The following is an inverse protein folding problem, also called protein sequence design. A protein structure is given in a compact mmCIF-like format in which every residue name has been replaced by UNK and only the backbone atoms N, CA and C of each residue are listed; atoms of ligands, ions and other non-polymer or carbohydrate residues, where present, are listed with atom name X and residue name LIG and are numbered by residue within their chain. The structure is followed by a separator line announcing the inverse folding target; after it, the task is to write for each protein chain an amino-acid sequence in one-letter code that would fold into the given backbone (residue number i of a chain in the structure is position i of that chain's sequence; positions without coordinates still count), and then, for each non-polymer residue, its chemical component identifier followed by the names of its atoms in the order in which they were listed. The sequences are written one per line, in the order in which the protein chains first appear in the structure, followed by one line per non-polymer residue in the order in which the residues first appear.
data_IF_309736518151
#
_entry.id   IF_309736518151
#
_cell.length_a   1.000
_cell.length_b   1.000
_cell.length_c   1.000
_cell.angle_alpha   90.00
_cell.angle_beta   90.00
_cell.angle_gamma   90.00
#
_symmetry.space_group_name_H-M   'P 1'
#
loop_
_entity.id
_entity.type
_entity.pdbx_description
1 polymer ?
#
# COMPACT_ATOMS: atom_id res chain seq x y z
N UNK A 1 -57.78 -30.91 2.06
CA UNK A 1 -58.09 -32.65 2.35
C UNK A 1 -56.88 -32.84 3.44
N UNK A 2 -57.52 -32.66 5.22
CA UNK A 2 -57.67 -33.03 5.79
C UNK A 2 -56.87 -34.72 6.11
N UNK A 3 -55.89 -34.02 7.36
CA UNK A 3 -56.25 -34.29 8.63
C UNK A 3 -55.15 -34.69 9.71
N UNK A 4 -54.76 -34.06 10.39
CA UNK A 4 -54.51 -33.98 12.22
C UNK A 4 -54.36 -35.97 12.39
N UNK A 5 -53.20 -36.12 13.80
CA UNK A 5 -53.09 -36.95 14.40
C UNK A 5 -51.77 -36.91 15.37
N UNK A 6 -52.07 -36.05 16.70
CA UNK A 6 -51.11 -36.40 17.91
C UNK A 6 -52.27 -37.22 19.16
N UNK A 7 -52.25 -37.58 19.93
CA UNK A 7 -50.56 -37.51 20.45
C UNK A 7 -50.30 -39.24 21.62
N UNK A 8 -49.69 -39.56 21.84
CA UNK A 8 -49.69 -40.49 23.25
C UNK A 8 -48.50 -40.21 24.01
N UNK A 9 -48.43 -40.29 25.54
CA UNK A 9 -47.70 -40.03 26.72
C UNK A 9 -47.88 -41.50 26.91
N UNK A 10 -46.79 -41.76 27.38
CA UNK A 10 -46.59 -43.09 28.52
C UNK A 10 -45.22 -42.44 29.68
N UNK A 11 -45.91 -42.13 30.47
CA UNK A 11 -44.66 -42.15 31.65
C UNK A 11 -43.98 -43.75 32.18
N UNK A 12 -43.45 -43.67 32.69
CA UNK A 12 -42.43 -44.54 33.85
C UNK A 12 -41.77 -44.22 34.56
N UNK A 13 -41.79 -44.17 35.92
CA UNK A 13 -41.38 -44.15 37.04
C UNK A 13 -39.50 -45.30 37.08
N UNK A 14 -38.21 -45.03 36.95
CA UNK A 14 -37.60 -45.69 37.94
C UNK A 14 -36.81 -45.45 39.27
N UNK A 15 -36.24 -44.84 40.21
CA UNK A 15 -34.72 -44.42 40.76
C UNK A 15 -34.05 -45.36 40.81
N UNK A 16 -32.45 -45.21 40.90
CA UNK A 16 -31.80 -45.72 41.08
C UNK A 16 -30.29 -44.68 41.42
N UNK A 17 -30.18 -44.81 43.01
CA UNK A 17 -28.85 -43.98 43.63
C UNK A 17 -27.92 -44.11 43.04
N UNK A 18 -27.21 -43.36 42.29
CA UNK A 18 -25.76 -43.50 42.28
C UNK A 18 -24.79 -42.72 43.02
N UNK A 19 -24.31 -43.52 43.98
CA UNK A 19 -22.82 -42.88 44.60
C UNK A 19 -21.87 -42.57 44.14
N UNK A 20 -21.39 -41.27 44.89
CA UNK A 20 -20.47 -40.48 44.40
C UNK A 20 -19.30 -41.26 44.48
N UNK A 21 -18.50 -40.78 42.86
CA UNK A 21 -17.23 -41.17 43.19
C UNK A 21 -16.15 -40.23 43.85
N UNK A 22 -15.06 -40.90 44.90
CA UNK A 22 -14.01 -40.41 45.06
C UNK A 22 -13.14 -39.09 44.81
N UNK A 23 -12.07 -38.56 45.58
CA UNK A 23 -11.80 -37.36 45.06
C UNK A 23 -10.18 -38.00 44.47
N UNK A 24 -9.58 -37.27 43.20
CA UNK A 24 -8.64 -37.98 42.34
C UNK A 24 -7.58 -36.72 43.39
N UNK A 25 -6.08 -37.63 43.68
CA UNK A 25 -5.47 -36.60 43.88
C UNK A 25 -4.65 -36.17 42.41
N UNK A 26 -4.34 -34.88 42.27
CA UNK A 26 -3.05 -34.41 41.14
C UNK A 26 -3.27 -33.30 40.84
N UNK A 27 -3.05 -32.33 41.75
CA UNK A 27 -3.10 -30.78 41.00
C UNK A 27 -1.97 -31.02 40.41
N UNK A 28 -1.71 -29.44 39.01
CA UNK A 28 -0.96 -29.86 38.17
C UNK A 28 0.53 -28.87 38.60
N UNK A 29 1.69 -29.54 38.11
CA UNK A 29 2.88 -29.06 38.57
C UNK A 29 2.94 -27.57 37.68
N UNK A 30 3.74 -27.03 38.20
CA UNK A 30 4.04 -25.12 38.10
C UNK A 30 4.61 -25.57 36.77
N UNK A 31 4.07 -25.07 35.60
CA UNK A 31 4.86 -25.19 34.38
C UNK A 31 5.89 -24.11 34.08
N UNK A 32 6.94 -24.61 34.29
CA UNK A 32 8.16 -24.13 34.09
C UNK A 32 8.43 -23.23 32.74
N UNK A 33 7.90 -21.65 33.13
CA UNK A 33 7.92 -21.08 32.01
C UNK A 33 9.70 -20.76 31.38
N UNK A 34 10.00 -21.45 30.19
CA UNK A 34 11.11 -21.14 29.52
C UNK A 34 11.09 -20.03 29.47
N UNK A 35 11.62 -18.81 29.67
CA UNK A 35 12.23 -17.69 29.29
C UNK A 35 13.06 -18.02 28.06
N UNK A 36 12.68 -17.76 27.25
CA UNK A 36 13.26 -18.03 25.64
C UNK A 36 13.83 -16.52 26.45
N UNK A 37 15.65 -16.64 26.16
CA UNK A 37 16.23 -15.28 26.02
C UNK A 37 16.00 -14.70 25.03
N UNK A 38 15.75 -13.17 25.53
CA UNK A 38 14.94 -12.12 24.14
C UNK A 38 16.70 -11.93 23.27
N UNK A 39 16.18 -11.96 22.18
CA UNK A 39 17.20 -11.86 21.42
C UNK A 39 17.83 -10.28 21.26
N UNK A 40 19.33 -10.26 21.45
CA UNK A 40 19.61 -8.88 21.16
C UNK A 40 19.39 -7.94 20.40
N UNK A 41 18.72 -7.06 20.75
CA UNK A 41 18.39 -5.36 19.89
C UNK A 41 19.62 -5.63 19.36
N UNK A 42 19.27 -4.98 17.88
CA UNK A 42 20.03 -4.94 16.84
C UNK A 42 20.55 -3.79 17.02
N UNK A 43 22.05 -3.11 17.18
CA UNK A 43 22.58 -2.01 17.86
C UNK A 43 21.93 -1.29 15.96
N UNK A 44 21.05 0.28 16.15
CA UNK A 44 21.28 0.73 14.85
C UNK A 44 20.24 0.52 13.99
N UNK A 45 19.25 0.73 14.25
CA UNK A 45 17.47 1.28 13.48
C UNK A 45 17.66 2.37 14.42
N UNK A 46 17.83 3.72 13.85
CA UNK A 46 17.06 4.76 14.04
C UNK A 46 15.55 5.02 13.35
N UNK A 47 14.59 4.56 14.19
CA UNK A 47 13.71 5.23 13.99
C UNK A 47 13.84 6.24 13.65
N UNK A 48 13.89 6.77 12.52
CA UNK A 48 13.20 8.27 12.31
C UNK A 48 11.85 8.16 12.39
N UNK A 49 11.08 8.94 13.61
CA UNK A 49 9.88 9.41 14.05
C UNK A 49 9.09 9.53 12.03
N UNK A 50 8.07 8.35 11.83
CA UNK A 50 7.27 8.70 10.96
C UNK A 50 6.74 9.89 11.03
N UNK A 51 6.84 11.07 9.80
CA UNK A 51 6.40 12.04 9.65
C UNK A 51 6.13 12.28 8.41
N UNK A 52 4.51 13.37 8.59
CA UNK A 52 3.61 13.66 7.02
C UNK A 52 4.31 14.94 7.23
N UNK A 53 4.68 15.77 5.81
CA UNK A 53 4.95 16.76 5.23
C UNK A 53 4.27 17.51 4.63
N UNK A 54 3.06 18.07 5.00
CA UNK A 54 2.44 19.05 3.95
C UNK A 54 2.69 20.06 3.40
N UNK A 55 2.53 19.96 2.05
CA UNK A 55 3.36 21.38 1.43
C UNK A 55 2.38 21.73 -0.03
N UNK A 56 1.01 21.33 0.96
CA UNK A 56 -0.24 21.79 -0.56
C UNK A 56 -0.12 23.31 -0.22
N UNK A 57 -0.57 23.71 -0.96
CA UNK A 57 -0.69 25.71 -0.90
C UNK A 57 -1.45 25.79 0.23
N UNK A 58 -1.47 25.52 1.23
CA UNK A 58 -2.86 26.10 2.51
C UNK A 58 -1.79 27.35 3.15
N UNK A 59 -0.30 27.46 3.28
CA UNK A 59 0.19 28.44 3.61
C UNK A 59 0.80 29.31 3.37
N UNK A 60 1.50 30.42 4.29
CA UNK A 60 2.22 31.21 3.31
C UNK A 60 3.87 30.57 3.22
N UNK A 61 3.87 29.61 3.34
CA UNK A 61 5.31 29.00 2.54
C UNK A 61 5.52 28.41 1.58
N UNK A 62 5.80 28.75 0.83
CA UNK A 62 6.07 28.14 -0.52
C UNK A 62 6.50 27.16 -0.70
N UNK A 63 5.80 25.73 -1.50
CA UNK A 63 6.44 24.73 -1.31
C UNK A 63 7.71 24.65 -2.29
N UNK A 64 8.70 23.65 -1.51
CA UNK A 64 10.14 23.52 -1.79
C UNK A 64 9.96 22.92 -3.56
N UNK A 65 11.39 23.61 -4.29
CA UNK A 65 11.68 22.77 -5.55
C UNK A 65 12.14 21.69 -5.62
N UNK A 66 12.70 21.26 -4.69
CA UNK A 66 13.48 20.03 -4.44
C UNK A 66 13.10 18.87 -3.75
N UNK A 67 13.02 17.62 -3.95
CA UNK A 67 12.27 16.83 -2.71
C UNK A 67 13.70 15.91 -2.63
N UNK A 68 14.25 15.76 -0.99
CA UNK A 68 15.65 14.60 -1.56
C UNK A 68 15.31 13.79 -0.16
N UNK A 69 15.63 12.42 -0.57
CA UNK A 69 15.45 11.51 0.25
C UNK A 69 17.03 10.91 0.50
N UNK A 70 17.06 9.52 1.26
CA UNK A 70 18.38 9.27 1.50
C UNK A 70 18.83 8.26 0.18
N UNK A 71 20.29 8.07 0.14
CA UNK A 71 20.46 7.44 -0.81
C UNK A 71 20.37 5.52 -0.62
N UNK A 72 19.40 4.94 -1.61
CA UNK A 72 19.24 3.70 -1.77
C UNK A 72 17.79 3.59 -1.01
N UNK A 73 17.08 4.58 -0.68
CA UNK A 73 15.50 4.96 -0.34
C UNK A 73 14.49 4.24 -1.44
N UNK A 74 13.62 3.97 -1.06
CA UNK A 74 12.54 3.92 -1.98
C UNK A 74 11.07 4.68 -1.63
N UNK A 75 10.92 5.51 -2.92
CA UNK A 75 9.55 6.61 -2.91
C UNK A 75 8.35 6.14 -4.33
N UNK A 76 7.58 6.21 -3.31
CA UNK A 76 6.34 5.84 -3.99
C UNK A 76 5.35 6.82 -4.38
N UNK A 77 5.13 7.05 -5.33
CA UNK A 77 4.28 8.32 -5.93
C UNK A 77 2.84 7.97 -5.88
N UNK A 78 1.88 8.03 -5.30
CA UNK A 78 0.55 7.63 -5.27
C UNK A 78 -0.55 8.89 -5.15
N UNK A 79 -1.87 8.61 -5.52
CA UNK A 79 -2.85 9.45 -6.13
C UNK A 79 -4.07 9.15 -6.94
N UNK A 80 -5.01 9.89 -7.25
CA UNK A 80 -6.26 9.74 -7.74
C UNK A 80 -5.35 9.23 -10.16
N UNK A 81 -6.43 8.19 -10.20
CA UNK A 81 -5.49 7.62 -11.44
C UNK A 81 -5.93 9.48 -12.42
N UNK A 82 -5.07 9.82 -13.23
CA UNK A 82 -5.32 10.83 -13.97
C UNK A 82 -4.55 12.01 -13.27
N UNK A 83 -4.35 12.16 -11.74
CA UNK A 83 -3.82 12.86 -11.03
C UNK A 83 -2.03 13.79 -11.38
N UNK A 84 -1.74 13.24 -12.51
CA UNK A 84 -0.45 13.77 -13.09
C UNK A 84 0.74 13.21 -12.71
N UNK A 85 0.93 12.25 -11.78
CA UNK A 85 1.81 11.03 -10.94
C UNK A 85 2.93 11.00 -12.14
N UNK A 86 2.75 10.15 -13.51
CA UNK A 86 3.81 9.96 -14.52
C UNK A 86 4.84 11.37 -15.12
N UNK A 87 3.98 12.35 -15.27
CA UNK A 87 3.97 13.39 -15.18
C UNK A 87 4.99 13.89 -14.03
N UNK A 88 4.52 13.76 -13.34
CA UNK A 88 5.75 14.53 -12.12
C UNK A 88 7.01 13.47 -12.13
N UNK A 89 6.59 12.13 -12.21
CA UNK A 89 7.97 11.50 -12.18
C UNK A 89 8.81 11.80 -13.06
N UNK A 90 8.18 11.65 -14.60
CA UNK A 90 9.18 12.27 -16.04
C UNK A 90 10.18 13.33 -15.76
N UNK A 91 9.53 14.30 -15.05
CA UNK A 91 10.14 15.73 -15.10
C UNK A 91 10.89 15.94 -13.97
N UNK A 92 10.41 15.17 -12.88
CA UNK A 92 11.29 15.78 -11.49
C UNK A 92 12.31 14.15 -11.24
N UNK A 93 12.29 13.09 -11.73
CA UNK A 93 13.28 11.73 -11.13
C UNK A 93 14.20 11.67 -12.20
N UNK A 94 15.38 12.08 -12.02
CA UNK A 94 16.46 11.43 -12.56
C UNK A 94 17.44 9.91 -12.07
N UNK A 95 16.62 9.69 -11.17
CA UNK A 95 17.40 8.24 -10.59
C UNK A 95 16.52 6.88 -11.64
N UNK A 96 16.48 5.78 -11.00
CA UNK A 96 15.56 4.89 -11.32
C UNK A 96 14.05 5.04 -11.09
N UNK A 97 13.20 4.63 -11.98
CA UNK A 97 11.60 4.72 -11.92
C UNK A 97 11.18 3.19 -12.31
N UNK A 98 10.35 2.63 -11.99
CA UNK A 98 9.43 2.52 -12.35
C UNK A 98 8.19 2.28 -12.63
N UNK A 99 7.72 2.70 -13.65
CA UNK A 99 6.61 3.12 -13.99
C UNK A 99 5.60 1.90 -14.39
N UNK A 100 4.67 1.63 -14.19
CA UNK A 100 3.55 0.68 -14.72
C UNK A 100 2.94 1.03 -16.31
N UNK A 101 2.92 2.46 -16.57
CA UNK A 101 2.69 2.97 -17.91
C UNK A 101 4.21 2.76 -19.14
N UNK A 102 5.17 3.28 -18.51
CA UNK A 102 6.62 2.93 -19.80
C UNK A 102 6.48 1.39 -19.85
N UNK A 103 6.22 0.09 -19.01
CA UNK A 103 6.07 -0.95 -19.18
C UNK A 103 5.13 -1.22 -20.04
N UNK A 104 3.75 -1.28 -20.02
CA UNK A 104 2.64 -0.75 -20.99
C UNK A 104 2.91 -0.55 -22.22
N UNK A 105 3.46 0.97 -22.36
CA UNK A 105 4.04 1.35 -23.54
C UNK A 105 4.91 0.76 -24.31
N UNK A 106 5.84 -0.17 -23.61
CA UNK A 106 6.65 -1.13 -24.27
C UNK A 106 5.93 -2.84 -24.80
N UNK A 107 4.70 -2.58 -23.75
CA UNK A 107 4.29 -3.80 -24.42
C UNK A 107 3.39 -3.28 -25.73
N UNK A 108 2.87 -2.51 -25.57
CA UNK A 108 2.10 -1.89 -26.56
C UNK A 108 2.78 -2.10 -27.94
N UNK A 109 4.25 -1.56 -28.20
CA UNK A 109 4.84 -1.16 -29.26
C UNK A 109 5.34 -2.07 -29.68
N UNK A 110 5.61 -4.30 -28.73
CA UNK A 110 5.31 -4.98 -29.52
C UNK A 110 4.70 -5.88 -29.80
N UNK A 111 3.49 -5.86 -29.73
CA UNK A 111 2.41 -6.54 -30.13
C UNK A 111 1.83 -5.62 -30.92
N UNK A 112 1.11 -6.74 -31.65
CA UNK A 112 -0.27 -6.47 -32.55
C UNK A 112 -1.08 -5.29 -31.83
N UNK A 113 -1.13 -4.70 -32.78
CA UNK A 113 -2.59 -3.61 -32.63
C UNK A 113 -3.39 -4.03 -32.32
N UNK A 114 -3.73 -5.23 -32.80
CA UNK A 114 -5.04 -5.67 -33.33
C UNK A 114 -5.82 -6.42 -31.63
N UNK A 115 -4.39 -7.32 -30.73
CA UNK A 115 -4.79 -7.77 -29.43
C UNK A 115 -5.05 -6.66 -28.49
N UNK A 116 -6.00 -6.91 -27.75
CA UNK A 116 -7.13 -6.14 -26.92
C UNK A 116 -5.80 -5.96 -25.78
N UNK A 117 -5.80 -5.04 -24.97
CA UNK A 117 -5.20 -4.56 -23.70
C UNK A 117 -5.65 -5.95 -22.56
N UNK A 118 -6.79 -6.30 -22.02
CA UNK A 118 -6.76 -6.80 -21.54
C UNK A 118 -6.28 -8.21 -21.29
N UNK A 119 -6.01 -8.87 -22.61
CA UNK A 119 -5.14 -10.11 -22.62
C UNK A 119 -3.89 -10.32 -22.48
N UNK A 120 -3.04 -9.29 -22.43
CA UNK A 120 -1.97 -9.18 -22.36
C UNK A 120 -1.64 -8.51 -21.37
N UNK A 121 -2.44 -7.60 -20.37
CA UNK A 121 -2.38 -6.84 -19.38
C UNK A 121 -1.70 -7.92 -18.01
N UNK A 122 -2.18 -8.86 -17.50
CA UNK A 122 -1.45 -9.44 -16.37
C UNK A 122 0.23 -9.97 -16.81
N UNK A 123 0.38 -10.07 -18.07
CA UNK A 123 1.83 -10.18 -18.24
C UNK A 123 2.77 -8.92 -18.75
N UNK A 124 1.99 -7.80 -18.78
CA UNK A 124 2.73 -6.68 -18.96
C UNK A 124 3.12 -6.62 -17.04
N UNK A 125 1.96 -6.97 -16.16
CA UNK A 125 1.66 -6.36 -14.46
C UNK A 125 3.45 -6.97 -14.24
N UNK A 126 2.90 -8.64 -14.76
CA UNK A 126 4.00 -9.78 -14.26
C UNK A 126 5.47 -9.10 -14.54
N UNK A 127 5.97 -8.79 -15.81
CA UNK A 127 7.20 -7.51 -16.27
C UNK A 127 7.48 -6.76 -15.45
N UNK A 128 6.48 -6.16 -15.39
CA UNK A 128 6.92 -4.50 -14.43
C UNK A 128 6.79 -4.70 -12.86
N UNK A 129 6.33 -5.79 -12.34
CA UNK A 129 6.99 -6.36 -10.84
C UNK A 129 8.10 -7.12 -11.09
N UNK A 130 8.24 -7.87 -12.21
CA UNK A 130 9.67 -8.43 -12.27
C UNK A 130 11.11 -7.80 -12.91
N UNK A 131 10.65 -6.28 -13.33
CA UNK A 131 11.67 -5.29 -13.18
C UNK A 131 12.37 -4.56 -11.96
N UNK A 132 10.97 -4.07 -11.87
CA UNK A 132 11.16 -3.50 -10.27
C UNK A 132 11.74 -4.28 -9.21
N UNK A 133 11.76 -5.72 -9.46
CA UNK A 133 12.01 -6.69 -8.42
C UNK A 133 13.78 -6.44 -8.82
N UNK A 134 14.35 -6.48 -9.79
CA UNK A 134 15.49 -6.50 -10.15
C UNK A 134 16.49 -5.19 -9.78
N UNK A 135 15.75 -4.21 -10.16
CA UNK A 135 16.34 -2.64 -9.62
C UNK A 135 16.16 -2.81 -7.96
N UNK A 136 15.43 -2.97 -7.26
CA UNK A 136 15.21 -3.26 -6.14
C UNK A 136 16.53 -4.28 -5.72
N UNK A 137 16.71 -5.58 -6.29
CA UNK A 137 18.06 -6.41 -5.55
C UNK A 137 19.35 -5.65 -6.33
N UNK A 138 19.22 -4.91 -7.22
CA UNK A 138 20.59 -3.49 -7.23
C UNK A 138 21.19 -2.40 -6.17
N UNK A 139 20.11 -2.73 -5.59
CA UNK A 139 20.41 -1.69 -4.40
C UNK A 139 19.81 -0.05 -4.49
N UNK A 140 19.45 -0.23 -5.70
CA UNK A 140 19.29 1.34 -6.21
C UNK A 140 18.46 2.26 -5.56
N UNK A 141 18.51 3.05 -5.53
CA UNK A 141 17.13 4.18 -5.11
C UNK A 141 16.35 4.16 -6.54
N UNK A 142 15.19 4.00 -5.84
CA UNK A 142 13.85 3.63 -6.84
C UNK A 142 12.54 4.63 -6.62
N UNK A 143 12.01 5.04 -7.45
CA UNK A 143 11.03 5.66 -7.63
C UNK A 143 9.74 4.98 -8.11
N UNK A 144 8.72 4.66 -7.21
CA UNK A 144 7.75 3.62 -7.73
C UNK A 144 6.17 4.34 -8.16
N UNK A 145 5.77 4.27 -9.63
CA UNK A 145 4.91 4.62 -9.90
C UNK A 145 3.67 3.60 -8.93
N UNK A 146 2.46 4.00 -7.87
CA UNK A 146 1.39 3.41 -7.50
C UNK A 146 0.51 4.38 -7.27
N UNK A 147 -0.99 3.26 -8.31
CA UNK A 147 -2.41 4.48 -8.03
C UNK A 147 -2.63 4.18 -6.30
N UNK A 148 -2.44 4.39 -5.42
CA UNK A 148 -2.14 3.85 -3.76
C UNK A 148 -3.20 2.47 -3.38
N UNK A 149 -3.64 2.05 -3.98
CA UNK A 149 -4.83 0.69 -4.64
C UNK A 149 -3.87 -0.46 -3.38
N UNK A 150 -3.12 -0.68 -3.75
CA UNK A 150 -2.29 -1.93 -3.84
C UNK A 150 -1.97 -2.32 -2.38
N UNK A 151 -2.47 -2.39 -1.18
CA UNK A 151 -1.66 -2.49 0.15
C UNK A 151 -0.72 -3.09 0.08
N UNK A 152 -0.39 -4.29 -0.71
CA UNK A 152 0.28 -5.42 -0.59
C UNK A 152 1.49 -4.88 -1.12
N UNK A 153 1.91 -4.36 -2.23
CA UNK A 153 3.03 -3.86 -2.89
C UNK A 153 3.58 -2.84 -1.97
N UNK A 154 2.95 -2.12 -1.18
CA UNK A 154 3.65 -1.10 -0.19
C UNK A 154 3.99 -1.89 1.08
N UNK A 155 3.08 -2.62 1.51
CA UNK A 155 3.81 -3.94 2.68
C UNK A 155 5.53 -4.55 1.92
N UNK A 156 5.42 -4.74 0.46
CA UNK A 156 6.27 -5.50 -0.10
C UNK A 156 7.66 -4.76 -0.05
N UNK A 157 7.48 -3.21 -0.41
CA UNK A 157 8.07 -2.05 -0.34
C UNK A 157 8.56 -1.54 0.69
N UNK A 158 8.19 -1.75 1.84
CA UNK A 158 8.66 -1.49 3.10
C UNK A 158 9.46 -2.48 3.77
N UNK A 159 8.61 -3.50 3.04
CA UNK A 159 10.03 -4.85 3.82
C UNK A 159 11.16 -4.71 3.33
N UNK A 160 11.27 -4.64 1.67
CA UNK A 160 12.41 -4.39 0.98
C UNK A 160 13.21 -2.93 1.16
N UNK A 161 12.81 -2.65 1.70
CA UNK A 161 13.22 -1.43 2.30
C UNK A 161 14.34 -1.73 3.36
N UNK A 162 13.21 -2.32 4.21
CA UNK A 162 14.09 -2.40 5.39
C UNK A 162 15.23 -3.44 5.97
N UNK A 163 14.96 -4.49 4.97
CA UNK A 163 15.81 -5.06 4.25
C UNK A 163 17.14 -4.83 4.25
N UNK A 164 17.31 -3.72 3.60
CA UNK A 164 18.47 -3.15 3.48
C UNK A 164 18.69 -2.20 4.15
N UNK A 165 18.19 -1.72 5.31
CA UNK A 165 18.31 -0.98 6.13
C UNK A 165 18.26 0.62 5.84
N UNK A 166 17.19 0.20 4.89
CA UNK A 166 16.73 2.01 4.31
C UNK A 166 14.94 2.09 4.09
N UNK A 167 14.67 3.04 3.52
CA UNK A 167 13.49 3.98 4.33
C UNK A 167 12.49 3.69 3.16
N UNK A 168 11.34 3.80 3.24
CA UNK A 168 10.10 3.60 2.05
C UNK A 168 9.35 4.96 2.28
N UNK A 169 9.63 5.58 1.41
CA UNK A 169 8.79 7.08 1.26
C UNK A 169 7.60 7.27 0.60
N UNK A 170 6.36 8.04 0.87
CA UNK A 170 5.57 8.26 0.23
C UNK A 170 5.54 9.26 -0.32
N UNK A 171 5.02 9.97 -1.31
CA UNK A 171 4.98 11.37 -2.27
C UNK A 171 3.13 11.23 -2.96
N UNK A 172 2.65 11.80 -2.24
CA UNK A 172 1.01 11.68 -2.30
C UNK A 172 0.63 12.63 -3.09
N UNK A 173 0.18 12.56 -4.51
CA UNK A 173 -0.66 13.69 -5.03
C UNK A 173 -1.81 14.28 -4.85
N UNK A 174 -2.62 15.31 -4.17
CA UNK A 174 -3.78 15.28 -3.70
C UNK A 174 -3.84 16.44 -4.35
N UNK A 175 -5.26 15.57 -5.41
CA UNK A 175 -5.70 16.57 -6.78
C UNK A 175 -7.10 16.14 -7.19
N UNK A 176 -7.75 17.30 -6.69
CA UNK A 176 -9.42 17.24 -7.38
C UNK A 176 -10.06 16.09 -7.79
N UNK A 177 -11.22 15.11 -7.35
CA UNK A 177 -11.50 14.02 -8.58
C UNK A 177 -11.69 14.44 -9.57
N UNK A 178 -12.55 15.46 -9.94
CA UNK A 178 -13.00 16.16 -11.38
C UNK A 178 -11.69 16.21 -12.13
N UNK A 179 -10.40 16.95 -11.74
CA UNK A 179 -9.62 17.43 -12.76
C UNK A 179 -8.78 16.39 -12.74
N UNK A 180 -8.82 15.08 -11.99
CA UNK A 180 -8.11 13.69 -12.23
C UNK A 180 -8.88 13.10 -13.40
N UNK A 181 -9.94 13.51 -13.12
CA UNK A 181 -11.08 12.90 -14.21
C UNK A 181 -10.91 12.87 -15.82
N UNK A 182 -10.71 14.89 -15.95
CA UNK A 182 -10.68 15.67 -16.84
C UNK A 182 -8.88 15.21 -17.48
N UNK A 183 -7.66 14.73 -16.99
CA UNK A 183 -6.41 14.50 -16.90
C UNK A 183 -6.83 13.34 -17.62
N UNK A 184 -7.67 11.78 -17.31
CA UNK A 184 -7.88 10.78 -17.75
C UNK A 184 -8.34 11.22 -19.49
N UNK A 185 -9.22 11.77 -19.40
CA UNK A 185 -10.24 11.76 -20.86
C UNK A 185 -8.87 12.85 -21.73
N UNK A 186 -8.01 13.48 -21.57
CA UNK A 186 -7.45 14.10 -21.99
C UNK A 186 -6.22 13.10 -22.69
N UNK A 187 -6.13 11.55 -22.06
CA UNK A 187 -5.17 10.88 -22.64
C UNK A 187 -6.14 9.75 -23.53
N UNK A 188 -6.95 10.20 -23.41
CA UNK A 188 -8.00 9.36 -24.45
C UNK A 188 -7.89 7.88 -23.88
N UNK A 189 -7.81 7.38 -22.46
CA UNK A 189 -7.83 6.36 -21.81
C UNK A 189 -7.92 6.35 -20.30
N UNK A 190 -9.14 6.03 -20.44
CA UNK A 190 -9.90 6.34 -19.23
C UNK A 190 -10.16 4.77 -18.33
N UNK A 191 -9.89 5.22 -16.91
CA UNK A 191 -10.64 3.63 -16.33
C UNK A 191 -11.62 3.87 -16.00
N UNK A 192 -12.75 2.97 -16.04
CA UNK A 192 -13.97 2.74 -15.99
C UNK A 192 -14.79 3.35 -14.95
N UNK A 193 -15.73 4.16 -14.77
CA UNK A 193 -16.75 4.43 -14.06
C UNK A 193 -16.16 3.74 -12.68
N UNK A 194 -16.83 2.80 -12.52
CA UNK A 194 -16.66 2.20 -11.35
C UNK A 194 -15.08 1.90 -10.71
N UNK A 195 -14.15 1.52 -11.40
CA UNK A 195 -12.92 1.55 -10.76
C UNK A 195 -12.60 2.79 -10.57
N UNK A 196 -12.60 4.09 -11.39
CA UNK A 196 -12.09 5.35 -10.82
C UNK A 196 -12.98 5.45 -9.15
N UNK A 197 -14.15 5.02 -9.15
CA UNK A 197 -14.68 5.30 -7.75
C UNK A 197 -14.33 4.29 -7.03
N UNK A 198 -13.86 3.39 -7.18
CA UNK A 198 -13.13 2.54 -6.37
C UNK A 198 -11.63 2.78 -6.13
N UNK A 199 -10.97 3.71 -6.59
CA UNK A 199 -9.96 4.08 -6.82
C UNK A 199 -10.14 5.69 -5.70
N UNK A 200 -11.04 6.62 -5.97
CA UNK A 200 -11.60 7.47 -5.19
C UNK A 200 -11.41 7.24 -3.27
N UNK A 201 -12.51 6.00 -3.49
CA UNK A 201 -12.65 5.43 -1.80
C UNK A 201 -11.68 5.59 -1.25
N UNK A 202 -10.42 4.53 -1.67
CA UNK A 202 -8.99 3.82 -1.35
C UNK A 202 -8.37 5.38 -0.98
N UNK A 203 -8.12 6.41 -1.67
CA UNK A 203 -7.60 7.36 -2.21
C UNK A 203 -8.05 7.99 -0.61
N UNK A 204 -9.14 9.01 -0.65
CA UNK A 204 -9.71 9.36 0.37
C UNK A 204 -9.42 8.47 1.59
N UNK A 205 -9.40 7.38 2.10
CA UNK A 205 -9.04 7.12 3.38
C UNK A 205 -7.48 7.46 3.65
N UNK A 206 -6.84 7.39 2.57
CA UNK A 206 -5.24 7.45 2.87
C UNK A 206 -4.63 8.56 2.81
N UNK A 207 -5.63 9.66 2.23
CA UNK A 207 -5.89 10.92 2.44
C UNK A 207 -6.02 11.21 4.27
N UNK A 208 -7.26 11.20 4.27
CA UNK A 208 -7.52 11.30 5.67
C UNK A 208 -6.53 10.59 6.56
N UNK A 209 -5.54 9.94 6.75
CA UNK A 209 -4.49 9.11 7.53
C UNK A 209 -3.49 10.14 7.44
N UNK A 210 -3.21 10.57 6.06
CA UNK A 210 -2.24 11.49 6.15
C UNK A 210 -2.44 13.35 6.41
N UNK A 211 -3.81 13.48 6.23
CA UNK A 211 -4.38 14.81 7.18
C UNK A 211 -4.12 14.51 8.51
N UNK A 212 -4.56 13.17 9.32
CA UNK A 212 -3.94 13.44 10.59
C UNK A 212 -2.64 13.01 10.71
N UNK A 213 -1.72 13.37 10.46
CA UNK A 213 -0.26 13.65 10.54
C UNK A 213 0.23 11.94 10.53
N UNK A 214 -0.48 11.28 9.76
CA UNK A 214 0.19 9.54 10.20
C UNK A 214 0.56 8.82 8.76
N UNK A 215 1.89 8.66 8.50
CA UNK A 215 2.06 7.81 7.66
C UNK A 215 1.51 6.47 7.39
N UNK A 216 1.15 6.05 5.81
CA UNK A 216 0.70 5.23 5.94
C UNK A 216 1.40 3.46 6.22
N UNK A 217 1.29 2.47 6.90
CA UNK A 217 2.18 1.82 7.40
C UNK A 217 2.80 1.20 6.65
N UNK A 218 4.73 0.79 7.09
CA UNK A 218 5.21 1.02 6.15
C UNK A 218 6.07 1.60 5.71
N UNK A 219 6.17 2.96 5.89
CA UNK A 219 5.96 4.04 5.55
C UNK A 219 6.98 4.61 6.17
N UNK A 220 8.31 5.26 6.01
CA UNK A 220 9.52 6.30 7.33
C UNK A 220 8.50 7.69 7.16
N UNK A 221 8.10 8.47 5.97
CA UNK A 221 7.43 9.29 6.07
C UNK A 221 6.34 9.56 4.69
N UNK A 222 5.91 10.38 4.55
CA UNK A 222 4.72 10.94 3.94
C UNK A 222 4.91 12.35 3.19
N UNK A 223 5.05 12.41 2.09
CA UNK A 223 4.70 14.17 2.00
C UNK A 223 3.78 14.48 0.76
N UNK A 224 2.45 15.27 1.07
CA UNK A 224 1.77 15.62 0.58
C UNK A 224 1.87 16.62 -0.80
N UNK A 225 1.37 16.50 -1.35
CA UNK A 225 1.67 18.11 -2.47
C UNK A 225 0.16 18.07 -3.61
N UNK A 226 -0.31 19.04 -3.57
CA UNK A 226 -1.25 19.68 -4.31
C UNK A 226 -0.94 19.78 -5.96
N UNK A 227 -1.85 19.98 -6.73
CA UNK A 227 -1.24 20.24 -8.22
C UNK A 227 -0.28 21.80 -8.05
N UNK A 228 -0.32 22.13 -7.47
CA UNK A 228 0.33 23.60 -7.48
C UNK A 228 1.80 23.71 -7.47
N UNK A 229 2.40 22.56 -5.94
CA UNK A 229 3.08 22.57 -5.03
C UNK A 229 3.96 21.30 -6.20
N UNK A 230 3.35 20.45 -6.74
CA UNK A 230 3.63 19.58 -7.91
C UNK A 230 4.18 20.18 -8.90
N UNK A 231 3.50 21.18 -9.96
CA UNK A 231 4.21 21.91 -10.72
C UNK A 231 5.50 22.68 -10.10
N UNK A 232 5.34 23.28 -9.43
CA UNK A 232 7.06 23.47 -8.40
C UNK A 232 7.96 22.61 -8.39
N UNK A 233 7.43 21.87 -7.83
CA UNK A 233 8.67 20.98 -7.94
C UNK A 233 9.44 20.50 -8.98
N UNK A 234 10.61 20.76 -8.84
CA UNK A 234 11.18 20.85 -10.27
C UNK A 234 12.37 19.42 -10.05
N UNK A 235 12.71 18.92 -8.96
CA UNK A 235 13.32 17.73 -8.47
C UNK A 235 13.25 17.05 -7.62
N UNK A 236 13.43 15.94 -7.65
CA UNK A 236 12.86 14.82 -6.65
C UNK A 236 14.65 13.74 -7.01
N UNK A 237 15.65 14.06 -6.17
CA UNK A 237 17.16 13.20 -5.58
C UNK A 237 17.15 12.51 -4.73
N UNK A 238 18.01 12.15 -4.62
CA UNK A 238 18.58 11.15 -3.57
C UNK A 238 20.48 11.03 -2.94
N UNK A 239 20.33 11.64 -1.88
CA UNK A 239 22.02 12.32 -1.35
C UNK A 239 22.61 10.65 -0.61
N UNK A 240 23.51 10.75 -0.10
CA UNK A 240 24.08 10.16 0.96
C UNK A 240 23.98 10.63 2.27
#
# INVERSE_FOLDING_TARGET
VTARGEPTTVQSSSGREVSAPPPSPGGPAPALATTLPALPAQPGTRQIPATVRDLRATGDRPAPDTLTFGQGDLVVVSGLPGSGKSTLIRRTVRAARADSQDTREQWEARLPAALPYALYRPLARLAHYAALRRMLRAGRSVVVHDCGTQRWVRHWLAREARRRGRTLHMVFLDVDPDTALDGQRARGRGVSRYAFLRHRRVVARLLATLDAGTPPPGCGSATLLDRAAADRLRTLTFRA
#
